data_IF_548478993350
#
_entry.id   IF_548478993350
#
_cell.length_a   1.000
_cell.length_b   1.000
_cell.length_c   1.000
_cell.angle_alpha   90.00
_cell.angle_beta   90.00
_cell.angle_gamma   90.00
#
_symmetry.space_group_name_H-M   'P 1'
#
loop_
_entity.id
_entity.type
_entity.pdbx_description
1 polymer ?
#
# COMPACT_ATOMS: atom_id res chain seq x y z
N UNK A 1 -2.53 -35.70 -30.67
CA UNK A 1 -2.88 -34.73 -29.84
C UNK A 1 -3.16 -33.77 -30.31
N UNK A 2 -4.69 -33.11 -30.10
CA UNK A 2 -5.70 -32.63 -30.52
C UNK A 2 -5.71 -31.38 -30.39
N UNK A 3 -6.31 -30.41 -30.82
CA UNK A 3 -6.80 -28.95 -30.66
C UNK A 3 -7.16 -28.65 -29.46
N UNK A 4 -7.41 -29.50 -28.11
CA UNK A 4 -7.62 -28.73 -27.16
C UNK A 4 -6.35 -28.63 -26.27
N UNK A 5 -5.46 -28.52 -26.10
CA UNK A 5 -4.40 -27.96 -25.57
C UNK A 5 -3.73 -26.45 -26.24
N UNK A 6 -4.18 -25.89 -27.17
CA UNK A 6 -4.18 -25.02 -27.63
C UNK A 6 -5.12 -23.79 -27.10
N UNK A 7 -6.33 -24.36 -26.54
CA UNK A 7 -6.89 -23.20 -25.74
C UNK A 7 -7.04 -23.35 -24.40
N UNK A 8 -6.21 -24.13 -23.46
CA UNK A 8 -5.78 -24.57 -22.11
C UNK A 8 -4.72 -23.51 -22.29
N UNK A 9 -3.54 -23.36 -23.22
CA UNK A 9 -2.29 -22.04 -23.02
C UNK A 9 -3.04 -20.73 -23.10
N UNK A 10 -4.25 -20.69 -23.88
CA UNK A 10 -4.52 -19.30 -24.16
C UNK A 10 -5.60 -18.41 -23.06
N UNK A 11 -6.61 -19.24 -22.35
CA UNK A 11 -6.89 -18.98 -21.09
C UNK A 11 -6.29 -18.73 -19.58
N UNK A 12 -5.00 -19.44 -19.82
CA UNK A 12 -3.84 -19.13 -18.51
C UNK A 12 -3.15 -18.06 -19.07
N UNK A 13 -3.38 -17.23 -19.86
CA UNK A 13 -2.68 -15.68 -19.80
C UNK A 13 -3.33 -14.87 -19.91
N UNK A 14 -4.84 -14.63 -20.08
CA UNK A 14 -5.87 -14.07 -19.51
C UNK A 14 -6.57 -13.95 -18.56
N UNK A 15 -6.39 -15.29 -17.92
CA UNK A 15 -6.16 -15.24 -16.09
C UNK A 15 -5.33 -14.99 -15.52
N UNK A 16 -4.54 -15.08 -16.11
CA UNK A 16 -3.14 -14.02 -15.01
C UNK A 16 -3.26 -12.62 -15.28
N UNK A 17 -3.49 -11.98 -16.10
CA UNK A 17 -3.68 -10.66 -16.19
C UNK A 17 -5.10 -10.07 -15.74
N UNK A 18 -6.36 -11.30 -15.89
CA UNK A 18 -7.12 -10.98 -14.84
C UNK A 18 -6.97 -11.10 -13.09
N UNK A 19 -5.95 -11.91 -12.66
CA UNK A 19 -5.53 -12.49 -11.64
C UNK A 19 -4.67 -11.47 -11.18
N UNK A 20 -4.08 -10.57 -12.10
CA UNK A 20 -3.16 -9.11 -11.57
C UNK A 20 -3.64 -8.20 -11.40
N UNK A 21 -4.99 -7.79 -11.82
CA UNK A 21 -5.53 -7.00 -11.95
C UNK A 21 -6.53 -7.13 -10.52
N UNK A 22 -7.16 -8.27 -10.06
CA UNK A 22 -7.90 -8.86 -9.12
C UNK A 22 -7.03 -8.84 -7.95
N UNK A 23 -5.71 -9.44 -8.07
CA UNK A 23 -4.68 -9.01 -6.73
C UNK A 23 -4.51 -7.45 -6.73
N UNK A 24 -4.24 -6.71 -7.80
CA UNK A 24 -4.21 -5.65 -7.36
C UNK A 24 -5.51 -4.67 -6.82
N UNK A 25 -6.73 -4.99 -6.79
CA UNK A 25 -8.04 -4.49 -6.27
C UNK A 25 -7.99 -4.95 -4.93
N UNK A 26 -7.68 -6.75 -4.43
CA UNK A 26 -7.86 -6.68 -3.20
C UNK A 26 -6.75 -6.21 -1.77
N UNK A 27 -5.50 -5.99 -3.34
CA UNK A 27 -4.40 -4.96 -2.67
C UNK A 27 -4.75 -4.14 -2.36
N UNK A 28 -5.69 -2.98 -3.29
CA UNK A 28 -6.64 -2.46 -2.78
C UNK A 28 -7.40 -2.04 -1.73
N UNK A 29 -8.03 -2.86 -1.49
CA UNK A 29 -8.84 -2.84 -0.38
C UNK A 29 -7.81 -3.29 0.81
N UNK A 30 -6.53 -3.98 0.67
CA UNK A 30 -5.98 -4.64 1.95
C UNK A 30 -4.44 -4.52 1.92
N UNK A 31 -3.78 -3.11 1.06
CA UNK A 31 -3.02 -2.49 0.92
C UNK A 31 -3.18 -0.91 0.66
N UNK A 32 -4.38 -0.75 0.44
CA UNK A 32 -4.89 0.62 0.18
C UNK A 32 -5.68 0.93 0.45
N UNK A 33 -6.07 1.11 2.28
CA UNK A 33 -7.26 2.22 3.01
C UNK A 33 -6.86 3.73 2.95
N UNK A 34 -6.60 3.78 1.28
CA UNK A 34 -6.44 5.62 1.17
C UNK A 34 -6.67 5.63 0.01
N UNK A 35 -7.53 6.42 -0.61
CA UNK A 35 -7.43 6.92 -1.92
C UNK A 35 -9.27 7.00 -2.28
N UNK A 36 -9.95 7.68 -2.30
CA UNK A 36 -9.92 8.90 -3.38
C UNK A 36 -11.58 9.30 -2.61
N UNK A 37 -11.88 10.86 -3.00
CA UNK A 37 -12.78 12.15 -2.75
C UNK A 37 -12.65 12.55 -1.76
N UNK A 38 -12.78 14.13 -2.24
CA UNK A 38 -12.74 15.41 -1.46
C UNK A 38 -13.95 16.13 -1.01
N UNK A 39 -13.78 16.40 0.04
CA UNK A 39 -14.09 17.99 0.13
C UNK A 39 -15.26 18.46 -0.47
N UNK A 40 -16.83 18.38 0.31
CA UNK A 40 -17.85 19.32 0.43
C UNK A 40 -17.90 19.20 2.14
N UNK A 41 -16.80 19.05 2.52
CA UNK A 41 -17.74 19.51 4.46
C UNK A 41 -16.99 20.58 4.87
N UNK A 42 -15.68 21.66 3.97
CA UNK A 42 -15.31 23.00 4.79
C UNK A 42 -16.24 23.56 5.47
N UNK A 43 -17.35 23.86 5.44
CA UNK A 43 -18.21 24.97 6.22
C UNK A 43 -19.20 24.33 7.28
N UNK A 44 -18.95 23.39 7.63
CA UNK A 44 -19.07 23.21 9.25
C UNK A 44 -19.20 22.27 10.47
N UNK A 45 -17.82 21.28 9.58
CA UNK A 45 -17.66 20.43 10.89
C UNK A 45 -16.20 21.49 11.74
N UNK A 46 -16.08 21.29 13.05
CA UNK A 46 -14.78 21.85 13.76
C UNK A 46 -13.67 21.39 13.07
N UNK A 47 -12.91 22.33 12.65
CA UNK A 47 -11.66 22.10 12.50
C UNK A 47 -10.73 21.25 13.55
N UNK A 48 -11.08 19.45 12.92
CA UNK A 48 -10.74 18.55 14.07
C UNK A 48 -8.89 18.75 13.35
N UNK A 49 -7.74 19.41 13.82
CA UNK A 49 -6.97 19.37 13.59
C UNK A 49 -6.51 17.65 13.88
N UNK A 50 -5.76 16.75 12.94
CA UNK A 50 -5.54 15.58 13.14
C UNK A 50 -4.55 15.24 14.00
N UNK A 51 -4.40 14.96 15.63
CA UNK A 51 -3.88 14.90 16.47
C UNK A 51 -3.13 13.52 16.96
N UNK A 52 -2.01 13.22 16.18
CA UNK A 52 -0.95 12.10 16.25
C UNK A 52 -0.52 11.95 17.87
N UNK A 53 -0.83 10.84 18.41
CA UNK A 53 -0.63 10.85 19.98
C UNK A 53 0.86 10.54 20.19
N UNK A 54 1.60 11.14 21.12
CA UNK A 54 2.83 11.25 21.37
C UNK A 54 3.29 10.18 22.26
N UNK A 55 2.13 9.49 23.19
CA UNK A 55 2.07 8.36 23.98
C UNK A 55 0.82 7.96 24.11
N UNK A 56 1.12 6.66 24.39
CA UNK A 56 -0.72 5.86 24.78
C UNK A 56 -0.19 5.61 26.70
N UNK A 57 -1.57 5.68 27.08
CA UNK A 57 -1.79 5.70 28.51
C UNK A 57 -2.10 4.21 29.10
N UNK A 58 -2.10 3.80 30.31
CA UNK A 58 -2.32 2.49 30.54
C UNK A 58 -4.09 2.33 29.96
N UNK A 59 -4.85 3.44 30.51
CA UNK A 59 -6.13 3.29 29.99
C UNK A 59 -6.56 3.29 28.88
N UNK A 60 -5.37 3.58 27.61
CA UNK A 60 -5.60 3.80 26.48
C UNK A 60 -5.78 2.08 25.80
N UNK A 61 -4.04 1.50 26.49
CA UNK A 61 -4.23 0.13 26.00
C UNK A 61 -5.62 -0.74 26.93
N UNK A 62 -5.76 -0.58 27.77
CA UNK A 62 -7.23 -1.54 28.36
C UNK A 62 -8.59 -0.91 27.63
N UNK A 63 -8.92 0.28 27.02
CA UNK A 63 -9.76 0.51 26.19
C UNK A 63 -9.24 -0.38 24.74
N UNK A 64 -8.52 -0.14 24.13
CA UNK A 64 -7.63 -1.30 22.94
C UNK A 64 -8.30 -2.43 23.06
N UNK A 65 -7.96 -3.26 24.34
CA UNK A 65 -7.86 -4.78 24.82
C UNK A 65 -9.13 -5.24 24.97
N UNK A 66 -9.92 -4.23 25.26
CA UNK A 66 -11.09 -4.59 25.33
C UNK A 66 -11.87 -5.14 24.32
N UNK A 67 -12.70 -6.57 24.85
CA UNK A 67 -13.23 -7.07 23.51
C UNK A 67 -12.50 -7.57 22.11
N UNK A 68 -11.33 -7.85 22.00
CA UNK A 68 -10.28 -8.34 21.45
C UNK A 68 -10.58 -10.02 22.00
N UNK A 69 -9.89 -10.54 20.79
CA UNK A 69 -9.96 -12.14 20.73
C UNK A 69 -9.28 -12.80 21.99
N UNK A 70 -9.96 -13.76 22.50
CA UNK A 70 -9.50 -14.07 24.06
C UNK A 70 -8.12 -15.00 24.09
N UNK A 71 -7.86 -15.68 23.10
CA UNK A 71 -6.83 -16.35 22.81
C UNK A 71 -5.81 -15.33 22.75
N UNK A 72 -6.05 -14.59 21.66
CA UNK A 72 -5.35 -13.49 21.66
C UNK A 72 -4.87 -12.78 23.24
N UNK A 73 -6.13 -12.58 23.76
CA UNK A 73 -5.58 -12.12 25.11
C UNK A 73 -4.44 -12.53 26.25
N UNK A 74 -5.00 -14.00 26.18
CA UNK A 74 -4.23 -15.43 26.63
C UNK A 74 -2.69 -15.19 26.41
N UNK A 75 -2.75 -15.15 25.06
CA UNK A 75 -1.34 -14.78 24.60
C UNK A 75 -0.67 -13.91 25.44
N UNK A 76 -1.17 -12.52 25.42
CA UNK A 76 -0.75 -11.08 26.14
C UNK A 76 -0.40 -11.31 27.12
N UNK A 77 -0.70 -12.24 28.28
CA UNK A 77 -1.17 -12.19 29.78
C UNK A 77 -0.07 -13.40 29.73
N UNK A 78 0.23 -14.30 29.34
CA UNK A 78 1.25 -15.25 29.23
C UNK A 78 2.36 -15.42 29.20
N UNK A 79 2.74 -14.53 27.96
CA UNK A 79 3.35 -14.07 27.48
C UNK A 79 4.31 -12.30 27.75
N UNK A 80 5.06 -12.24 28.60
CA UNK A 80 5.87 -10.63 28.77
C UNK A 80 6.36 -10.35 27.63
N UNK A 81 7.26 -11.38 26.78
CA UNK A 81 7.86 -10.53 25.41
C UNK A 81 7.16 -10.56 25.00
N UNK A 82 6.10 -10.93 24.74
CA UNK A 82 4.68 -10.79 23.82
C UNK A 82 4.33 -9.14 23.80
N UNK A 83 4.31 -8.99 25.29
CA UNK A 83 3.86 -7.67 25.59
C UNK A 83 4.86 -6.54 25.30
N UNK A 84 6.23 -6.53 25.89
CA UNK A 84 7.14 -5.76 25.26
C UNK A 84 7.01 -5.42 24.03
N UNK A 85 7.11 -6.29 23.01
CA UNK A 85 7.00 -6.61 21.10
C UNK A 85 5.69 -5.45 21.20
N UNK A 86 4.63 -5.49 21.56
CA UNK A 86 3.44 -4.87 21.69
C UNK A 86 3.44 -3.54 21.50
N UNK A 87 3.81 -3.18 23.26
CA UNK A 87 4.36 -1.75 23.59
C UNK A 87 6.01 -0.98 22.90
N UNK A 88 6.77 -1.87 22.31
CA UNK A 88 7.85 -1.54 21.16
C UNK A 88 7.47 -0.99 20.11
N UNK A 89 6.03 -2.03 19.33
CA UNK A 89 5.79 -1.46 18.04
C UNK A 89 4.94 0.29 18.30
N UNK A 90 4.61 0.26 19.36
CA UNK A 90 2.98 1.31 19.38
C UNK A 90 4.51 2.51 19.64
N UNK A 91 5.59 2.24 20.67
CA UNK A 91 6.62 3.50 20.75
C UNK A 91 7.18 4.01 19.71
N UNK A 92 7.44 2.87 18.86
CA UNK A 92 8.43 3.25 17.29
C UNK A 92 7.32 3.63 16.47
N UNK A 93 6.57 2.86 15.93
CA UNK A 93 5.13 3.51 15.39
C UNK A 93 4.81 5.13 15.56
N UNK A 94 4.41 5.53 17.33
CA UNK A 94 4.00 6.95 17.74
C UNK A 94 5.59 8.01 16.92
N UNK A 95 6.56 7.29 17.55
CA UNK A 95 8.00 7.98 17.35
C UNK A 95 8.12 8.65 15.77
N UNK A 96 7.92 7.57 14.83
CA UNK A 96 8.25 7.66 13.31
C UNK A 96 7.12 8.85 12.78
N UNK A 97 5.61 8.81 12.88
CA UNK A 97 4.83 9.44 13.05
C UNK A 97 4.68 10.44 13.52
N UNK A 98 5.29 10.99 14.81
CA UNK A 98 5.37 12.23 15.28
C UNK A 98 6.81 13.04 14.69
N UNK A 99 7.88 12.77 13.76
CA UNK A 99 8.68 12.54 13.74
C UNK A 99 8.35 12.87 11.62
N UNK A 100 7.46 12.07 11.46
CA UNK A 100 7.46 12.93 9.70
C UNK A 100 6.16 14.09 9.97
N UNK A 101 5.16 14.19 11.28
CA UNK A 101 4.49 15.17 11.58
C UNK A 101 5.82 16.46 11.87
N UNK A 102 6.48 16.36 12.37
CA UNK A 102 7.55 17.96 12.81
C UNK A 102 8.26 18.03 11.75
N UNK A 103 8.82 17.02 10.33
CA UNK A 103 9.38 16.98 9.42
C UNK A 103 8.09 18.05 8.56
N UNK A 104 6.87 17.84 8.55
CA UNK A 104 5.79 18.77 7.46
C UNK A 104 5.31 17.64 6.68
N UNK A 105 5.25 16.34 7.25
CA UNK A 105 4.67 15.69 6.08
C UNK A 105 2.90 15.91 6.25
N UNK A 106 2.32 16.30 7.42
CA UNK A 106 1.15 16.55 7.27
C UNK A 106 0.74 17.88 6.74
N UNK A 107 1.30 18.49 6.30
CA UNK A 107 1.44 19.77 5.57
C UNK A 107 1.27 19.58 3.85
N UNK A 108 1.53 18.49 3.13
CA UNK A 108 0.96 17.77 1.65
C UNK A 108 -0.55 17.33 1.91
N UNK A 109 -1.01 18.07 1.00
CA UNK A 109 -2.55 17.86 0.76
C UNK A 109 -3.14 16.42 0.39
N UNK A 110 -2.17 15.68 -0.32
CA UNK A 110 -2.28 14.30 -0.23
C UNK A 110 -2.39 13.28 0.86
N UNK A 111 -1.33 13.29 1.80
CA UNK A 111 -1.49 13.24 3.23
C UNK A 111 -2.52 13.52 3.83
N UNK A 112 -2.69 15.13 3.53
CA UNK A 112 -4.10 15.41 4.72
C UNK A 112 -5.53 14.92 4.18
N UNK A 113 -5.72 14.29 2.43
CA UNK A 113 -6.56 13.38 2.49
C UNK A 113 -7.05 12.33 2.48
N UNK A 114 -5.63 11.84 2.66
CA UNK A 114 -5.00 10.40 3.06
C UNK A 114 -5.88 9.73 4.64
N UNK A 115 -5.17 11.07 5.77
CA UNK A 115 -5.56 10.89 7.20
C UNK A 115 -6.86 11.01 6.85
N UNK A 116 -7.81 12.07 6.62
CA UNK A 116 -9.34 12.07 6.61
C UNK A 116 -10.14 10.59 6.07
N UNK A 117 -9.60 9.82 5.11
CA UNK A 117 -9.94 8.50 4.88
C UNK A 117 -9.89 7.70 5.40
N UNK A 118 -8.08 7.62 6.05
CA UNK A 118 -8.62 6.30 6.90
C UNK A 118 -9.53 7.04 8.27
N UNK A 119 -9.87 7.85 8.67
CA UNK A 119 -10.67 8.08 9.51
C UNK A 119 -11.72 8.03 9.57
N UNK A 120 -12.66 8.16 8.04
CA UNK A 120 -13.65 7.77 7.58
C UNK A 120 -13.77 6.43 7.37
N UNK A 121 -13.52 5.67 7.18
CA UNK A 121 -12.70 4.30 6.97
C UNK A 121 -12.80 3.15 8.41
N UNK A 122 -12.33 3.69 8.94
CA UNK A 122 -11.73 3.01 10.96
C UNK A 122 -13.21 3.89 11.25
N UNK A 123 -13.89 4.80 11.42
CA UNK A 123 -14.96 4.92 11.97
C UNK A 123 -15.62 4.07 11.90
N UNK A 124 -16.54 3.87 10.21
CA UNK A 124 -17.67 3.18 9.48
C UNK A 124 -17.52 2.06 9.78
N UNK A 125 -16.19 1.02 9.75
CA UNK A 125 -15.85 -0.10 10.03
C UNK A 125 -15.99 -0.75 11.04
N UNK A 126 -15.48 0.29 12.37
CA UNK A 126 -15.67 -0.34 14.20
C UNK A 126 -17.13 -0.11 14.31
N UNK A 127 -18.00 0.79 13.24
CA UNK A 127 -19.52 1.15 13.61
C UNK A 127 -20.26 -0.02 12.91
N UNK A 128 -19.66 -0.29 11.98
CA UNK A 128 -20.79 -1.73 11.51
C UNK A 128 -20.51 -2.67 11.98
N UNK A 129 -19.03 -3.40 11.74
CA UNK A 129 -19.01 -4.16 13.29
C UNK A 129 -19.68 -4.49 14.58
N UNK A 130 -19.86 -3.27 15.00
CA UNK A 130 -20.48 -3.02 16.43
C UNK A 130 -21.89 -3.51 16.45
N UNK A 131 -22.62 -2.55 15.32
CA UNK A 131 -23.81 -2.56 14.94
C UNK A 131 -24.29 -4.41 14.91
N UNK A 132 -23.23 -4.53 13.73
CA UNK A 132 -23.82 -6.13 13.40
C UNK A 132 -23.09 -7.34 14.28
N UNK A 133 -22.82 -7.06 15.58
CA UNK A 133 -21.65 -7.80 16.35
C UNK A 133 -23.09 -8.88 16.83
N UNK A 134 -22.45 -10.70 16.72
CA UNK A 134 -23.55 -10.96 17.11
C UNK A 134 -24.12 -12.14 15.98
N UNK A 135 -24.11 -11.64 15.00
CA UNK A 135 -24.94 -11.67 13.54
C UNK A 135 -24.38 -13.06 12.70
N UNK A 136 -22.92 -12.92 12.76
CA UNK A 136 -22.32 -14.30 12.07
C UNK A 136 -20.72 -13.01 11.39
N UNK A 137 -20.07 -14.28 10.95
CA UNK A 137 -19.46 -13.76 10.13
C UNK A 137 -19.59 -12.93 8.54
N UNK A 138 -19.31 -11.62 8.79
CA UNK A 138 -20.32 -10.79 7.44
C UNK A 138 -18.95 -10.33 6.69
N UNK A 139 -19.08 -10.32 5.51
CA UNK A 139 -17.86 -9.40 5.19
C UNK A 139 -18.49 -8.02 5.45
N UNK A 140 -16.84 -6.64 5.34
CA UNK A 140 -17.32 -5.46 5.87
C UNK A 140 -18.81 -5.19 5.11
N UNK A 141 -19.65 -3.96 6.18
CA UNK A 141 -20.82 -3.83 5.32
C UNK A 141 -21.96 -4.42 4.65
N UNK A 142 -21.61 -5.82 5.08
CA UNK A 142 -22.26 -6.89 4.21
C UNK A 142 -24.06 -6.71 4.63
N UNK A 143 -24.34 -6.12 5.51
CA UNK A 143 -25.83 -6.23 5.77
C UNK A 143 -26.04 -4.74 5.32
N UNK A 144 -25.59 -3.83 4.55
CA UNK A 144 -26.25 -2.67 3.52
C UNK A 144 -26.47 -3.03 2.22
N UNK A 145 -27.62 -3.29 2.10
CA UNK A 145 -28.43 -3.37 0.64
C UNK A 145 -28.14 -2.91 -0.64
N UNK A 146 -28.11 -3.49 -1.53
CA UNK A 146 -28.20 -2.43 -2.98
C UNK A 146 -29.16 -1.38 -2.89
N UNK A 147 -30.18 -1.29 -1.84
CA UNK A 147 -31.45 -0.48 -2.54
C UNK A 147 -30.71 0.91 -1.33
N UNK A 148 -30.33 0.70 -0.55
CA UNK A 148 -29.73 1.75 0.32
C UNK A 148 -28.31 2.52 -0.57
N UNK A 149 -27.38 1.32 -1.04
CA UNK A 149 -26.83 1.86 -2.27
C UNK A 149 -27.18 2.78 -3.68
N UNK A 150 -28.67 2.42 -3.90
CA UNK A 150 -29.10 3.20 -4.94
C UNK A 150 -29.52 4.52 -4.21
N UNK A 151 -30.06 4.72 -3.54
CA UNK A 151 -30.96 5.49 -2.82
C UNK A 151 -29.37 6.37 -2.24
N UNK A 152 -28.09 5.85 -1.56
CA UNK A 152 -27.49 7.25 -1.64
C UNK A 152 -26.88 7.73 -2.59
N UNK A 153 -27.31 7.60 -3.87
CA UNK A 153 -26.51 7.66 -5.74
C UNK A 153 -28.25 8.54 -5.79
N UNK A 154 -28.86 8.63 -5.51
CA UNK A 154 -30.55 9.79 -5.64
C UNK A 154 -29.97 11.02 -5.28
N UNK A 155 -29.01 11.13 -4.65
CA UNK A 155 -28.26 12.54 -4.32
C UNK A 155 -27.44 12.80 -5.19
N UNK A 156 -27.71 13.82 -6.05
CA UNK A 156 -26.47 14.29 -7.40
C UNK A 156 -25.25 14.63 -6.39
N UNK A 157 -25.22 15.21 -5.36
CA UNK A 157 -23.76 15.70 -4.69
C UNK A 157 -23.19 14.06 -4.64
N UNK A 158 -23.44 13.52 -3.89
CA UNK A 158 -23.09 11.54 -4.18
C UNK A 158 -22.52 10.83 -4.80
N UNK A 159 -23.23 11.52 -6.46
CA UNK A 159 -23.24 10.78 -7.32
C UNK A 159 -21.73 11.65 -7.96
N UNK A 160 -21.44 12.71 -7.94
CA UNK A 160 -20.51 14.09 -7.94
C UNK A 160 -19.12 13.96 -6.87
N UNK A 161 -19.81 13.02 -6.27
CA UNK A 161 -18.17 12.65 -4.92
C UNK A 161 -17.86 11.44 -5.38
N UNK A 162 -18.81 10.39 -6.01
CA UNK A 162 -18.08 9.16 -6.59
C UNK A 162 -17.57 9.29 -7.90
N UNK A 163 -17.65 10.03 -8.99
CA UNK A 163 -17.13 10.88 -9.96
C UNK A 163 -15.80 10.88 -9.35
N UNK A 164 -15.33 12.13 -8.60
CA UNK A 164 -14.31 12.62 -8.25
C UNK A 164 -13.44 11.41 -7.63
N UNK A 165 -14.15 10.60 -6.76
CA UNK A 165 -13.62 9.26 -6.06
C UNK A 165 -12.53 8.38 -7.29
N UNK A 166 -13.60 7.91 -8.35
CA UNK A 166 -13.08 6.94 -8.70
C UNK A 166 -11.78 8.10 -9.77
N UNK A 167 -11.96 9.15 -10.07
CA UNK A 167 -10.92 9.82 -11.18
C UNK A 167 -9.33 9.60 -10.47
N UNK A 168 -9.60 10.07 -9.20
CA UNK A 168 -8.21 10.12 -8.54
C UNK A 168 -7.63 8.90 -7.98
N UNK A 169 -8.35 8.11 -7.80
CA UNK A 169 -8.58 7.00 -7.55
C UNK A 169 -7.64 5.99 -8.73
N UNK A 170 -7.96 6.32 -9.97
CA UNK A 170 -7.35 5.94 -11.31
C UNK A 170 -6.34 6.13 -11.49
N UNK A 171 -5.97 7.81 -11.54
CA UNK A 171 -4.44 8.83 -11.28
C UNK A 171 -3.93 8.00 -10.65
N UNK A 172 -4.02 8.01 -9.28
CA UNK A 172 -3.26 7.18 -7.78
C UNK A 172 -2.94 5.62 -8.42
N UNK A 173 -3.36 4.58 -9.07
CA UNK A 173 -3.44 3.67 -9.41
C UNK A 173 -2.61 3.50 -10.25
N UNK A 174 -2.56 4.41 -11.42
CA UNK A 174 -1.76 4.77 -12.48
C UNK A 174 -0.53 5.23 -12.19
N UNK A 175 -0.33 5.78 -11.75
CA UNK A 175 1.24 6.59 -10.59
C UNK A 175 1.84 5.25 -9.68
N UNK A 176 1.14 4.54 -9.27
CA UNK A 176 1.90 3.90 -8.91
C UNK A 176 2.09 2.21 -9.25
N UNK A 177 2.14 2.20 -11.00
CA UNK A 177 1.67 0.96 -11.98
C UNK A 177 1.04 -0.18 -11.26
N UNK A 178 0.05 0.20 -10.43
CA UNK A 178 -1.34 -0.61 -10.09
C UNK A 178 -1.87 -0.65 -11.31
N UNK A 179 -2.18 0.54 -11.87
CA UNK A 179 -3.09 -0.10 -13.52
C UNK A 179 -2.33 0.59 -14.55
N UNK A 180 -2.23 -0.03 -15.82
CA UNK A 180 -1.58 0.58 -16.79
C UNK A 180 -1.90 1.87 -17.08
N UNK A 181 -0.79 2.71 -17.86
CA UNK A 181 -1.44 4.16 -18.30
C UNK A 181 -3.03 4.43 -19.20
N UNK A 182 -2.95 3.54 -19.86
CA UNK A 182 -3.48 3.73 -20.95
C UNK A 182 -4.69 2.54 -20.87
N UNK A 183 -4.56 1.71 -19.33
CA UNK A 183 -5.77 0.96 -19.07
C UNK A 183 -6.79 2.21 -17.89
N UNK A 184 -7.94 1.68 -18.30
CA UNK A 184 -9.45 2.14 -17.54
C UNK A 184 -9.68 1.24 -16.77
N UNK A 185 -11.06 1.24 -15.52
CA UNK A 185 -11.20 0.36 -14.95
C UNK A 185 -12.74 -0.27 -15.90
N UNK A 186 -12.56 -1.65 -15.22
CA UNK A 186 -13.90 -2.34 -16.02
C UNK A 186 -15.27 -1.65 -15.49
N UNK A 187 -16.36 -1.76 -16.33
CA UNK A 187 -17.89 -1.95 -15.47
C UNK A 187 -17.66 -2.37 -14.15
N UNK A 188 -17.29 -3.75 -13.78
CA UNK A 188 -17.51 -4.98 -12.71
C UNK A 188 -16.78 -3.70 -11.45
N UNK A 189 -15.53 -3.70 -11.91
CA UNK A 189 -14.64 -2.30 -10.84
C UNK A 189 -15.37 -1.17 -10.77
N UNK A 190 -15.79 -0.24 -11.90
CA UNK A 190 -16.43 0.70 -11.24
C UNK A 190 -17.79 0.15 -10.46
N UNK A 191 -18.79 -0.80 -10.80
CA UNK A 191 -20.13 -0.80 -9.93
C UNK A 191 -19.29 -1.30 -8.25
N UNK A 192 -18.31 -2.19 -8.34
CA UNK A 192 -17.72 -2.76 -6.84
C UNK A 192 -17.70 -1.75 -6.01
N UNK A 193 -16.98 -0.44 -7.19
CA UNK A 193 -16.33 0.42 -6.06
C UNK A 193 -17.19 1.75 -5.63
N UNK A 194 -18.50 1.80 -6.60
CA UNK A 194 -19.62 2.87 -6.26
C UNK A 194 -20.27 1.76 -5.16
N UNK A 195 -20.47 0.41 -4.66
CA UNK A 195 -21.24 -0.08 -3.90
C UNK A 195 -20.35 -0.07 -2.88
N UNK A 196 -18.80 0.01 -2.26
CA UNK A 196 -18.18 -0.32 -1.26
C UNK A 196 -17.74 1.15 -0.89
N UNK A 197 -17.82 2.43 -2.14
CA UNK A 197 -17.71 3.91 -1.71
C UNK A 197 -19.37 4.43 -0.84
N UNK A 198 -20.42 3.85 -1.38
CA UNK A 198 -21.20 4.23 -0.46
C UNK A 198 -21.22 3.68 0.45
N UNK A 199 -21.26 2.16 0.51
CA UNK A 199 -21.19 1.56 2.05
C UNK A 199 -20.61 2.32 3.46
N UNK A 200 -19.49 2.60 2.80
CA UNK A 200 -18.30 3.27 4.38
C UNK A 200 -19.19 4.44 4.35
N UNK A 201 -19.80 5.16 3.34
CA UNK A 201 -20.27 7.06 4.08
C UNK A 201 -21.43 6.71 4.54
N UNK A 202 -22.56 5.38 4.17
CA UNK A 202 -23.32 5.37 4.86
C UNK A 202 -23.11 4.78 6.72
N UNK A 203 -22.67 3.62 6.79
CA UNK A 203 -22.12 3.67 8.28
C UNK A 203 -21.66 4.79 8.82
N UNK A 204 -20.92 5.55 8.11
CA UNK A 204 -19.93 6.76 8.87
C UNK A 204 -20.99 8.18 9.34
N UNK A 205 -22.10 8.21 8.40
CA UNK A 205 -22.81 8.76 8.40
C UNK A 205 -23.97 8.59 9.88
N UNK A 206 -24.11 7.06 9.76
CA UNK A 206 -24.98 6.58 10.87
C UNK A 206 -24.35 6.74 11.90
N UNK A 207 -23.07 6.46 12.14
CA UNK A 207 -22.24 6.17 13.61
C UNK A 207 -22.04 7.77 13.60
N UNK A 208 -21.91 9.05 12.88
CA UNK A 208 -22.24 10.43 13.21
C UNK A 208 -23.74 10.96 14.14
N UNK A 209 -24.93 10.45 12.93
CA UNK A 209 -26.19 10.91 13.30
C UNK A 209 -26.24 10.28 14.48
N UNK A 210 -25.97 8.95 15.14
CA UNK A 210 -26.24 8.09 16.24
C UNK A 210 -25.48 7.90 17.74
N UNK A 211 -24.30 9.23 17.55
CA UNK A 211 -23.02 8.80 18.54
C UNK A 211 -23.66 9.43 19.68
N UNK A 212 -24.39 10.10 19.97
CA UNK A 212 -25.41 10.10 21.47
C UNK A 212 -25.54 9.29 22.13
N UNK A 213 -26.31 7.92 21.21
CA UNK A 213 -26.43 6.65 21.91
C UNK A 213 -25.39 5.55 22.13
N UNK A 214 -24.42 6.03 21.66
CA UNK A 214 -23.22 5.00 21.59
C UNK A 214 -22.75 5.11 23.21
N UNK A 215 -22.15 4.02 23.35
CA UNK A 215 -21.20 3.69 24.32
C UNK A 215 -19.93 4.28 24.51
N UNK A 216 -19.60 5.46 25.44
CA UNK A 216 -18.56 6.31 25.65
C UNK A 216 -17.25 5.58 25.49
N UNK A 217 -17.02 4.34 25.51
CA UNK A 217 -15.62 3.26 25.99
C UNK A 217 -15.88 3.09 24.31
N UNK A 218 -16.66 2.79 23.65
CA UNK A 218 -16.46 2.31 22.25
C UNK A 218 -16.20 3.10 21.43
N UNK A 219 -17.09 4.84 21.47
CA UNK A 219 -16.77 5.75 20.90
C UNK A 219 -14.59 6.33 20.91
N UNK A 220 -13.66 6.24 22.21
CA UNK A 220 -13.16 6.13 22.85
C UNK A 220 -12.29 5.14 21.64
N UNK A 221 -12.45 4.10 21.83
CA UNK A 221 -11.30 2.73 21.28
C UNK A 221 -11.63 3.24 19.96
N UNK A 222 -12.54 3.64 19.00
CA UNK A 222 -12.98 3.98 17.45
C UNK A 222 -11.73 4.74 17.69
N UNK A 223 -11.88 6.26 18.24
CA UNK A 223 -11.10 7.32 18.02
C UNK A 223 -9.30 6.98 18.51
N UNK A 224 -9.02 6.31 19.26
CA UNK A 224 -7.66 5.64 19.49
C UNK A 224 -7.18 4.50 18.18
N UNK A 225 -8.03 4.23 17.91
CA UNK A 225 -7.88 3.28 16.28
C UNK A 225 -7.65 3.92 15.10
N UNK A 226 -8.60 5.41 14.88
CA UNK A 226 -8.57 6.06 13.82
C UNK A 226 -7.39 6.54 14.14
N UNK A 227 -6.57 7.62 15.55
CA UNK A 227 -5.27 7.47 15.57
C UNK A 227 -3.86 6.63 15.57
N UNK A 228 -4.31 5.58 15.81
CA UNK A 228 -3.19 4.76 15.38
C UNK A 228 -2.89 4.00 13.84
N UNK A 229 -3.82 3.98 13.28
CA UNK A 229 -3.97 3.58 12.04
C UNK A 229 -3.07 5.14 10.75
N UNK A 230 -3.61 6.13 11.60
CA UNK A 230 -3.44 7.49 10.76
C UNK A 230 -1.82 7.63 11.74
N UNK A 231 -1.24 7.26 12.71
CA UNK A 231 0.26 6.97 12.73
C UNK A 231 1.11 5.64 12.14
N UNK A 232 0.35 4.97 12.10
CA UNK A 232 1.02 3.95 11.30
C UNK A 232 1.42 4.45 9.68
N UNK A 233 -0.07 4.98 9.03
CA UNK A 233 0.45 5.40 7.65
C UNK A 233 1.63 6.49 8.03
N UNK A 234 1.12 7.38 8.67
CA UNK A 234 2.61 8.64 8.53
C UNK A 234 3.99 7.97 9.09
N UNK A 235 3.87 7.00 9.71
CA UNK A 235 5.57 6.34 10.02
C UNK A 235 5.39 5.20 8.61
N UNK A 236 5.11 5.00 7.95
CA UNK A 236 5.29 4.16 6.86
C UNK A 236 5.85 5.63 5.28
N UNK A 237 4.99 6.34 5.18
CA UNK A 237 5.19 7.62 4.44
C UNK A 237 6.40 8.14 4.49
N UNK A 238 6.62 8.75 6.25
CA UNK A 238 7.93 9.12 6.32
C UNK A 238 9.07 7.97 6.12
N UNK A 239 9.13 7.21 6.12
CA UNK A 239 9.79 5.54 5.70
C UNK A 239 10.23 5.86 4.66
N UNK A 240 9.66 5.85 3.33
CA UNK A 240 9.26 5.61 2.15
C UNK A 240 9.49 6.99 1.24
N UNK A 241 9.54 8.18 2.12
CA UNK A 241 9.06 9.46 0.75
C UNK A 241 10.23 9.86 1.64
N UNK A 242 11.12 10.41 3.13
CA UNK A 242 11.51 10.62 3.44
C UNK A 242 12.61 10.52 3.92
N UNK A 243 12.63 9.56 4.25
CA UNK A 243 13.82 8.20 5.38
C UNK A 243 14.71 7.74 4.09
N UNK A 244 13.85 7.26 3.00
CA UNK A 244 14.38 6.50 1.80
C UNK A 244 15.57 7.32 1.18
N UNK A 245 14.82 8.41 1.10
CA UNK A 245 15.24 9.29 -0.02
C UNK A 245 16.64 10.14 0.97
N UNK A 246 16.78 10.13 1.94
CA UNK A 246 17.83 10.58 3.47
C UNK A 246 19.19 9.53 3.03
N UNK A 247 18.58 8.38 2.77
CA UNK A 247 19.47 7.04 2.86
C UNK A 247 20.11 6.70 1.66
N UNK A 248 19.40 7.35 0.39
CA UNK A 248 19.92 7.14 -1.21
C UNK A 248 21.58 7.63 -0.98
N UNK A 249 22.76 6.27 -0.88
CA UNK A 249 23.95 6.52 -1.26
C UNK A 249 24.55 7.49 -2.44
N UNK A 250 25.12 8.23 -2.75
CA UNK A 250 25.45 9.09 -4.00
C UNK A 250 26.69 8.04 -4.24
N UNK A 251 26.94 8.39 -5.61
CA UNK A 251 28.51 8.20 -5.86
C UNK A 251 29.48 8.50 -5.50
N UNK A 252 29.48 9.75 -4.69
CA UNK A 252 30.60 10.62 -4.45
C UNK A 252 30.69 9.78 -2.78
N UNK A 253 30.06 8.94 -1.83
CA UNK A 253 29.84 8.51 -0.79
C UNK A 253 30.16 6.91 -1.25
N UNK A 254 29.91 6.82 -2.28
CA UNK A 254 30.58 5.46 -2.57
C UNK A 254 31.98 5.35 -2.66
N UNK A 255 32.38 6.64 -3.68
CA UNK A 255 33.74 6.68 -4.14
C UNK A 255 35.12 7.33 -3.09
N UNK A 256 33.81 7.88 -1.79
CA UNK A 256 34.75 8.34 -0.60
C UNK A 256 35.07 6.95 0.44
N UNK A 257 33.97 6.28 0.61
CA UNK A 257 34.29 4.53 0.70
C UNK A 257 35.00 3.48 0.43
N UNK A 258 34.86 3.56 -0.86
CA UNK A 258 36.06 2.57 -1.75
C UNK A 258 37.43 3.41 -1.75
N UNK A 259 37.42 4.69 -1.59
CA UNK A 259 38.83 5.67 -1.07
C UNK A 259 39.45 4.60 0.37
N UNK A 260 38.68 5.07 0.86
CA UNK A 260 39.24 4.69 2.53
C UNK A 260 38.97 3.16 2.66
N UNK A 261 38.50 2.03 1.71
CA UNK A 261 38.63 0.70 1.82
C UNK A 261 38.49 0.05 0.15
N UNK A 262 40.08 0.80 0.25
CA UNK A 262 40.78 0.36 -1.38
C UNK A 262 40.23 -1.39 -1.47
N UNK A 263 40.58 -2.09 -0.47
CA UNK A 263 40.44 -3.70 -0.99
C UNK A 263 39.13 -4.20 -1.33
N UNK A 264 38.02 -3.11 -1.58
CA UNK A 264 36.51 -3.63 -1.97
C UNK A 264 36.54 -3.05 -3.35
N UNK A 265 37.37 -2.11 -3.69
CA UNK A 265 37.20 -1.65 -5.15
C UNK A 265 37.66 -2.71 -6.51
N UNK A 266 36.81 -3.65 -6.70
CA UNK A 266 37.10 -4.56 -7.14
C UNK A 266 36.63 -3.92 -8.73
N UNK A 267 36.59 -2.54 -9.15
CA UNK A 267 36.20 -2.47 -10.64
C UNK A 267 36.73 -2.18 -11.67
N UNK A 268 38.38 -2.24 -11.33
CA UNK A 268 39.65 -2.34 -11.68
C UNK A 268 39.88 -3.71 -12.66
N UNK A 269 39.53 -4.81 -11.64
CA UNK A 269 39.59 -6.35 -11.94
C UNK A 269 38.54 -6.61 -12.79
N UNK A 270 37.52 -6.33 -12.93
CA UNK A 270 36.03 -6.63 -13.35
C UNK A 270 36.31 -6.10 -15.04
N UNK A 271 36.44 -4.91 -14.54
CA UNK A 271 36.73 -4.11 -16.24
C UNK A 271 37.67 -5.07 -17.08
N UNK A 272 38.72 -5.14 -16.01
CA UNK A 272 40.00 -6.15 -17.04
C UNK A 272 39.24 -7.60 -17.91
N UNK A 273 38.40 -8.02 -16.66
CA UNK A 273 37.78 -9.51 -17.04
C UNK A 273 37.13 -9.30 -18.22
N UNK A 274 36.04 -7.95 -18.13
CA UNK A 274 35.02 -7.41 -19.37
C UNK A 274 35.05 -7.00 -20.75
N UNK A 275 36.81 -6.63 -20.26
CA UNK A 275 37.65 -6.21 -21.26
C UNK A 275 38.24 -7.52 -22.08
N UNK A 276 39.27 -8.18 -21.41
CA UNK A 276 39.39 -9.88 -22.10
C UNK A 276 38.43 -10.63 -22.78
N UNK A 277 37.00 -10.41 -21.96
CA UNK A 277 35.59 -11.18 -22.84
C UNK A 277 35.32 -10.59 -23.80
N UNK A 278 35.42 -9.24 -23.90
CA UNK A 278 34.92 -8.64 -25.02
C UNK A 278 35.91 -8.62 -26.02
N UNK A 279 37.22 -8.92 -26.32
CA UNK A 279 38.33 -9.22 -27.09
C UNK A 279 38.00 -10.63 -27.92
N UNK A 280 37.64 -11.86 -26.63
CA UNK A 280 37.43 -13.39 -27.24
C UNK A 280 36.07 -13.17 -28.00
N UNK A 281 34.97 -12.38 -27.41
CA UNK A 281 33.68 -12.40 -28.43
C UNK A 281 34.33 -11.60 -30.04
N UNK A 282 34.75 -10.83 -29.61
CA UNK A 282 34.86 -9.90 -31.21
C UNK A 282 35.95 -10.96 -31.77
N UNK A 283 36.76 -11.76 -31.47
CA UNK A 283 37.55 -12.94 -31.81
C UNK A 283 36.99 -14.30 -32.88
N UNK A 284 35.46 -14.02 -32.19
CA UNK A 284 34.64 -15.21 -32.87
C UNK A 284 34.18 -15.96 -31.56
N UNK A 285 34.55 -16.06 -30.80
CA UNK A 285 34.34 -17.08 -29.25
C UNK A 285 32.68 -16.98 -29.30
N UNK A 286 32.40 -18.11 -28.79
CA UNK A 286 30.69 -18.18 -28.64
C UNK A 286 30.59 -17.90 -27.60
N UNK A 287 30.02 -16.30 -27.62
CA UNK A 287 29.29 -15.18 -26.23
C UNK A 287 28.71 -16.31 -25.63
N UNK A 288 27.30 -17.27 -25.74
CA UNK A 288 26.86 -18.01 -24.77
C UNK A 288 27.43 -18.86 -24.17
N UNK A 289 28.32 -18.90 -24.66
CA UNK A 289 29.48 -20.36 -23.64
C UNK A 289 30.08 -19.25 -22.81
N UNK A 290 30.40 -18.07 -22.76
CA UNK A 290 31.39 -17.23 -22.21
C UNK A 290 30.48 -16.61 -21.36
N UNK A 291 28.92 -16.21 -21.32
CA UNK A 291 28.39 -15.88 -20.62
C UNK A 291 27.84 -16.90 -19.77
N UNK A 292 28.07 -18.11 -19.88
CA UNK A 292 27.18 -19.28 -18.75
C UNK A 292 28.66 -19.91 -18.41
N UNK A 293 29.56 -19.49 -18.62
CA UNK A 293 30.95 -19.33 -17.87
C UNK A 293 31.61 -18.41 -16.87
N UNK A 294 31.05 -16.96 -17.59
CA UNK A 294 31.79 -15.87 -16.43
C UNK A 294 30.62 -14.84 -16.25
N UNK A 295 29.78 -14.87 -16.77
CA UNK A 295 28.36 -13.79 -16.03
C UNK A 295 27.82 -14.04 -14.92
N UNK A 296 28.34 -12.83 -13.80
CA UNK A 296 27.31 -12.45 -12.37
C UNK A 296 25.86 -12.40 -12.27
N UNK A 297 25.42 -12.31 -13.77
CA UNK A 297 24.04 -12.33 -13.52
C UNK A 297 23.65 -13.42 -13.72
N UNK A 298 22.17 -13.42 -12.52
CA UNK A 298 22.14 -14.99 -11.87
C UNK A 298 20.57 -14.92 -13.11
N UNK A 299 20.47 -14.24 -13.65
CA UNK A 299 18.76 -14.08 -14.63
C UNK A 299 19.18 -14.28 -15.74
N UNK A 300 19.94 -14.77 -16.03
CA UNK A 300 20.57 -14.91 -17.58
C UNK A 300 21.45 -16.07 -17.96
N UNK A 301 22.81 -15.81 -17.45
CA UNK A 301 23.70 -16.86 -17.23
C UNK A 301 23.34 -18.06 -17.78
N UNK A 302 22.76 -18.84 -17.26
CA UNK A 302 22.26 -20.16 -17.57
C UNK A 302 21.52 -20.14 -19.04
N UNK A 303 21.10 -18.74 -19.50
CA UNK A 303 20.21 -19.02 -20.86
C UNK A 303 21.52 -18.12 -21.72
N UNK A 304 23.10 -18.62 -21.36
CA UNK A 304 23.98 -17.62 -21.58
C UNK A 304 23.88 -16.37 -22.61
N UNK A 305 23.19 -15.77 -21.19
CA UNK A 305 23.19 -14.40 -21.14
C UNK A 305 22.01 -13.42 -22.38
N UNK A 306 21.05 -14.44 -22.48
CA UNK A 306 19.89 -14.62 -23.48
C UNK A 306 19.01 -13.95 -22.46
N UNK A 307 18.11 -12.72 -22.87
CA UNK A 307 16.83 -11.86 -21.89
C UNK A 307 15.93 -12.19 -23.41
N UNK A 308 15.12 -13.15 -23.02
CA UNK A 308 13.75 -13.03 -23.72
C UNK A 308 12.33 -12.10 -23.74
N UNK A 309 11.93 -11.41 -25.06
CA UNK A 309 10.49 -11.12 -24.59
C UNK A 309 10.37 -9.44 -23.43
N UNK A 310 11.76 -8.87 -23.82
CA UNK A 310 12.54 -7.86 -23.31
C UNK A 310 11.34 -6.72 -24.52
N UNK A 311 10.70 -5.74 -23.52
CA UNK A 311 9.91 -4.43 -23.73
C UNK A 311 11.06 -3.37 -23.98
N UNK A 312 10.96 -2.49 -24.92
CA UNK A 312 11.77 -1.01 -24.83
C UNK A 312 11.19 -0.17 -23.43
N UNK A 313 12.26 0.33 -22.70
CA UNK A 313 12.52 0.60 -21.14
C UNK A 313 11.82 -0.39 -20.05
N UNK A 314 12.94 -1.64 -20.37
CA UNK A 314 12.80 -2.89 -19.16
C UNK A 314 14.16 -2.57 -18.44
N UNK A 315 15.21 -2.21 -19.48
CA UNK A 315 16.62 -2.07 -18.78
C UNK A 315 16.67 -0.67 -18.32
N UNK A 316 17.61 -0.46 -17.35
CA UNK A 316 18.59 1.02 -17.10
C UNK A 316 18.49 1.69 -18.69
N UNK A 317 18.49 3.41 -18.17
CA UNK A 317 18.93 3.76 -19.58
C UNK A 317 20.44 4.18 -20.21
N UNK A 318 21.08 3.52 -19.21
CA UNK A 318 22.62 3.48 -19.70
C UNK A 318 22.60 1.66 -20.96
N UNK A 319 21.81 0.69 -20.85
CA UNK A 319 21.50 -0.23 -21.44
C UNK A 319 20.64 -0.15 -22.62
N UNK A 320 19.22 0.57 -22.22
CA UNK A 320 18.77 1.12 -23.18
C UNK A 320 19.50 2.29 -24.88
N UNK A 321 20.20 2.61 -24.88
CA UNK A 321 21.34 3.77 -25.22
C UNK A 321 21.59 2.70 -26.25
N UNK A 322 22.12 1.34 -25.84
CA UNK A 322 23.25 0.92 -26.80
C UNK A 322 22.35 -0.33 -27.35
N UNK A 323 21.54 -1.05 -27.56
CA UNK A 323 20.61 -1.99 -27.83
C UNK A 323 19.62 -1.71 -29.03
#
# INVERSE_FOLDING_TARGET
>A
MTREFRKFRKNSSDDQRGSALIKALIVILVIIGIGVALLVWKAKVAKHETEIPTKLTEQDFLVLLKGEDPAYLKKLADDPSARQKLLENFKQTLAFANQAKKEGLMDDEEVKQDLREIELFVTASSYDQEKNKGKGPFPPFGFIEEDEVKKFYDNRFNQALFNEFLQKAVERAKKQGLLPKDADPTEEDIERAKSDFAKVRISAEEFKSKSSELDPDFKRKVDLRVKLQQASYLARRYSEDVLRKKLEVSDSEIEKYLKEHPELDTRAEKRAKAEELLARVKAGEDFAQLAKQYSEDPGSKDKGGLYQNIRKGSFIPEFETVA
#
